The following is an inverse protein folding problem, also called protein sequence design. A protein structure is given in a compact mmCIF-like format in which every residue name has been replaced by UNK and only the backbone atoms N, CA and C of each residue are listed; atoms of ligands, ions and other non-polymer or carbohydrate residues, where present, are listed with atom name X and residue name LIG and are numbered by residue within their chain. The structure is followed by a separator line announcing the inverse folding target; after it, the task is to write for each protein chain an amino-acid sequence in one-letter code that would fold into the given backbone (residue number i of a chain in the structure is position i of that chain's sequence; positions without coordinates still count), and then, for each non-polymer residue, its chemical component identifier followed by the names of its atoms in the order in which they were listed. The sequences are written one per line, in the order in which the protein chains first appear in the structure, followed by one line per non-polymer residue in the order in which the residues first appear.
data_IF_303535666170
#
_entry.id   IF_303535666170
#
_cell.length_a   1.000
_cell.length_b   1.000
_cell.length_c   1.000
_cell.angle_alpha   90.00
_cell.angle_beta   90.00
_cell.angle_gamma   90.00
#
_symmetry.space_group_name_H-M   'P 1'
#
loop_
_entity.id
_entity.type
_entity.pdbx_description
1 polymer ?
#
# COMPACT_ATOMS: atom_id res chain seq x y z
N UNK A 1 -11.91 -1.52 -7.58
CA UNK A 1 -11.85 -2.51 -6.27
C UNK A 1 -10.26 -3.00 -6.26
N UNK A 2 -9.65 -2.84 -5.48
CA UNK A 2 -8.35 -3.30 -5.38
C UNK A 2 -8.59 -4.66 -5.00
N UNK A 3 -7.89 -5.69 -5.61
CA UNK A 3 -7.58 -7.34 -5.64
C UNK A 3 -7.00 -7.51 -4.53
N UNK A 4 -7.01 -7.32 -3.40
CA UNK A 4 -6.40 -7.24 -2.00
C UNK A 4 -7.05 -8.84 -0.96
N UNK A 5 -7.18 -9.86 -1.96
CA UNK A 5 -7.74 -11.14 -1.60
C UNK A 5 -6.88 -11.67 -1.16
N UNK A 6 -5.95 -12.02 -1.91
CA UNK A 6 -4.58 -13.27 -2.26
C UNK A 6 -3.50 -13.19 -2.12
N UNK A 7 -2.67 -12.26 -2.55
CA UNK A 7 -1.21 -12.08 -2.44
C UNK A 7 -0.98 -10.59 -2.41
N UNK A 8 -1.56 -9.34 -1.27
CA UNK A 8 -0.95 -8.26 -1.07
C UNK A 8 -0.23 -8.57 0.32
N UNK A 9 1.26 -8.28 0.03
CA UNK A 9 2.21 -8.29 1.07
C UNK A 9 2.23 -6.81 1.69
N UNK A 10 2.13 -5.66 1.30
CA UNK A 10 1.75 -4.39 1.40
C UNK A 10 1.21 -3.28 0.90
N UNK A 11 0.36 -2.06 1.69
CA UNK A 11 -0.63 -1.50 0.97
C UNK A 11 0.20 -0.18 1.39
N UNK A 12 0.12 0.82 0.03
CA UNK A 12 -0.01 1.95 0.35
C UNK A 12 -1.26 3.05 -0.35
N UNK A 13 -1.23 3.71 0.77
CA UNK A 13 -2.31 5.19 0.52
C UNK A 13 -2.44 6.21 0.12
N UNK A 14 -2.50 7.26 -0.40
CA UNK A 14 -2.23 8.51 -0.08
C UNK A 14 -3.26 9.37 0.54
N UNK A 15 -3.18 10.33 1.00
CA UNK A 15 -3.67 11.01 1.73
C UNK A 15 -4.21 12.60 0.81
N UNK A 16 -3.90 12.55 0.01
CA UNK A 16 -3.59 13.65 -0.98
C UNK A 16 -4.78 13.41 -1.85
N UNK A 17 -5.85 12.67 -1.51
CA UNK A 17 -6.97 12.08 -2.38
C UNK A 17 -8.28 12.72 -1.81
N UNK A 18 -9.10 13.88 -3.06
CA UNK A 18 -10.31 13.95 -2.80
C UNK A 18 -11.21 13.14 -3.75
N UNK A 19 -12.12 12.35 -3.55
CA UNK A 19 -13.03 12.27 -2.07
C UNK A 19 -12.76 11.39 -1.38
N UNK A 20 -12.48 11.90 -0.29
CA UNK A 20 -12.57 10.64 1.22
C UNK A 20 -12.93 9.52 1.25
N UNK A 21 -14.24 9.31 0.63
CA UNK A 21 -15.10 7.95 0.75
C UNK A 21 -14.00 7.26 0.50
N UNK A 22 -13.02 7.61 -0.53
CA UNK A 22 -12.27 6.43 -1.15
C UNK A 22 -11.83 5.43 -0.47
N UNK A 23 -11.37 6.21 0.70
CA UNK A 23 -10.53 5.64 2.15
C UNK A 23 -10.44 5.18 3.20
N UNK A 24 -12.22 5.32 3.60
CA UNK A 24 -12.63 4.33 4.75
C UNK A 24 -12.78 3.44 4.38
N UNK A 25 -12.81 2.30 2.69
CA UNK A 25 -13.19 1.00 2.50
C UNK A 25 -11.83 0.10 2.84
N UNK A 26 -10.36 1.07 2.67
CA UNK A 26 -9.06 -0.24 2.34
C UNK A 26 -8.92 -0.42 3.39
N UNK A 27 -8.95 0.67 4.35
CA UNK A 27 -8.30 0.42 6.17
C UNK A 27 -8.94 -0.78 6.31
N UNK A 28 -10.40 -0.16 6.80
CA UNK A 28 -11.09 -1.74 7.37
C UNK A 28 -10.83 -3.02 7.14
N UNK A 29 -10.84 -3.46 5.10
CA UNK A 29 -10.04 -4.46 4.86
C UNK A 29 -9.21 -4.76 5.18
N UNK A 30 -7.65 -3.78 5.81
CA UNK A 30 -6.55 -4.28 5.63
C UNK A 30 -6.38 -4.39 7.24
N UNK A 31 -7.45 -4.03 8.30
CA UNK A 31 -7.51 -4.04 9.66
C UNK A 31 -8.38 -5.12 10.25
N UNK A 32 -8.95 -5.81 8.87
CA UNK A 32 -10.12 -6.93 9.58
C UNK A 32 -8.29 -8.56 9.05
N UNK A 33 -7.73 -8.22 7.89
CA UNK A 33 -6.76 -9.03 7.97
C UNK A 33 -5.38 -9.04 8.28
N UNK A 34 -5.28 -8.22 9.12
CA UNK A 34 -3.53 -7.79 9.52
C UNK A 34 -3.06 -7.81 8.68
N UNK A 35 -3.13 -6.63 7.21
CA UNK A 35 -1.95 -6.40 6.85
C UNK A 35 -1.44 -5.17 6.63
N UNK A 36 -0.32 -4.96 6.82
CA UNK A 36 0.23 -3.72 7.11
C UNK A 36 -0.19 -2.35 5.86
N UNK A 37 -0.01 -1.87 6.47
CA UNK A 37 -0.59 -0.32 5.48
C UNK A 37 0.28 1.15 5.81
N UNK A 38 0.80 1.68 4.72
CA UNK A 38 1.30 3.20 4.91
C UNK A 38 1.09 4.29 4.21
N UNK A 39 0.35 5.32 5.13
CA UNK A 39 -0.19 6.24 4.37
C UNK A 39 0.87 7.41 4.17
N UNK A 40 1.25 8.09 3.12
CA UNK A 40 1.70 9.00 2.14
C UNK A 40 0.87 10.30 2.09
N UNK A 41 1.80 11.39 1.96
CA UNK A 41 1.76 12.81 1.93
C UNK A 41 0.96 12.85 0.32
N UNK A 42 1.55 12.38 -0.62
CA UNK A 42 1.36 13.37 -1.94
C UNK A 42 1.04 11.59 -2.64
N UNK A 43 0.09 11.41 -3.60
CA UNK A 43 -0.60 10.53 -4.67
C UNK A 43 0.22 10.67 -5.78
N UNK A 44 0.98 12.39 -6.08
CA UNK A 44 2.25 12.03 -7.38
C UNK A 44 3.14 11.28 -7.22
N UNK A 45 4.08 11.35 -5.62
CA UNK A 45 5.57 10.97 -5.87
C UNK A 45 4.97 9.26 -5.85
N UNK A 46 4.05 8.70 -5.29
CA UNK A 46 3.48 7.48 -5.20
C UNK A 46 3.52 6.82 -6.39
N UNK A 47 2.36 7.92 -7.47
CA UNK A 47 2.44 7.65 -8.96
C UNK A 47 3.75 7.33 -9.39
N UNK A 48 4.70 8.08 -9.71
CA UNK A 48 6.04 8.55 -10.21
C UNK A 48 7.22 6.82 -9.89
N UNK A 49 6.79 6.86 -8.35
CA UNK A 49 7.59 5.74 -7.87
C UNK A 49 6.96 4.47 -8.21
N UNK A 50 5.59 4.35 -9.03
CA UNK A 50 4.72 3.63 -9.65
C UNK A 50 5.40 3.56 -11.06
N UNK A 51 6.07 3.63 -11.65
CA UNK A 51 6.18 4.30 -12.84
C UNK A 51 5.37 4.67 -14.29
N UNK A 52 3.97 5.44 -13.03
CA UNK A 52 2.88 6.14 -13.66
C UNK A 52 2.80 7.23 -13.32
N UNK A 53 2.43 8.08 -15.02
CA UNK A 53 2.34 9.46 -14.99
C UNK A 53 0.93 10.08 -13.84
N UNK A 54 0.15 9.08 -13.94
CA UNK A 54 -1.11 9.29 -13.49
C UNK A 54 -1.04 9.46 -11.37
N UNK A 55 -1.37 10.39 -11.27
CA UNK A 55 -1.81 10.54 -9.40
C UNK A 55 -2.27 8.70 -9.24
N UNK A 56 -1.55 8.40 -8.36
CA UNK A 56 -1.95 6.99 -7.38
C UNK A 56 -2.44 7.31 -6.17
N UNK A 57 -3.54 6.85 -6.15
CA UNK A 57 -4.52 6.67 -4.75
C UNK A 57 -4.07 5.59 -3.77
N UNK A 58 -4.33 4.17 -4.58
CA UNK A 58 -3.83 3.38 -3.33
C UNK A 58 -2.67 2.54 -4.20
N UNK A 59 -1.88 1.77 -3.99
CA UNK A 59 -0.65 0.68 -4.49
C UNK A 59 -0.95 -0.43 -3.71
N UNK A 60 -0.96 -1.59 -4.06
CA UNK A 60 -0.72 -3.03 -2.95
C UNK A 60 0.55 -3.94 -3.97
N UNK A 61 1.32 -3.85 -2.69
CA UNK A 61 2.65 -5.02 -3.56
C UNK A 61 2.62 -6.26 -3.10
N UNK A 62 2.17 -6.74 -4.27
CA UNK A 62 1.62 -8.46 -4.45
C UNK A 62 3.34 -9.75 -3.79
N UNK A 63 2.91 -10.06 -3.02
CA UNK A 63 3.83 -11.21 -3.15
C UNK A 63 4.29 -12.14 -4.33
N UNK A 64 5.27 -12.02 -4.78
CA UNK A 64 5.73 -13.13 -5.51
C UNK A 64 6.83 -13.57 -5.06
N UNK A 65 7.12 -15.10 -5.11
CA UNK A 65 7.93 -15.78 -4.16
C UNK A 65 9.63 -16.38 -5.53
N UNK A 66 9.47 -15.51 -6.60
CA UNK A 66 9.90 -15.84 -7.61
C UNK A 66 11.23 -14.60 -7.25
N UNK A 67 10.89 -13.52 -7.07
CA UNK A 67 11.83 -12.56 -7.29
C UNK A 67 12.66 -11.93 -5.99
N UNK A 68 13.90 -11.48 -6.25
CA UNK A 68 14.67 -11.00 -5.66
C UNK A 68 14.71 -9.82 -4.44
N UNK A 69 13.71 -9.25 -4.63
CA UNK A 69 13.23 -8.07 -3.82
C UNK A 69 12.21 -8.40 -2.83
N UNK A 70 12.04 -9.71 -2.43
CA UNK A 70 11.87 -10.40 -1.46
C UNK A 70 12.11 -9.73 0.14
N UNK A 71 13.38 -9.76 0.14
CA UNK A 71 14.64 -9.27 1.23
C UNK A 71 14.08 -8.06 1.62
N UNK A 72 14.02 -7.13 0.39
CA UNK A 72 13.73 -5.55 0.64
C UNK A 72 12.24 -5.20 1.55
N UNK A 73 11.31 -6.05 0.54
CA UNK A 73 9.64 -5.80 1.00
C UNK A 73 9.74 -6.47 2.65
N UNK A 74 10.07 -7.20 2.72
CA UNK A 74 10.24 -7.93 4.37
C UNK A 74 10.88 -6.65 5.40
N UNK A 75 12.24 -5.83 4.79
CA UNK A 75 12.57 -4.97 5.89
C UNK A 75 11.73 -3.58 5.96
N UNK A 76 10.87 -3.07 4.88
CA UNK A 76 9.97 -2.18 4.62
C UNK A 76 8.90 -2.46 5.00
N UNK A 77 8.28 -4.06 5.22
CA UNK A 77 7.24 -4.50 5.82
C UNK A 77 7.68 -4.36 7.72
N UNK A 78 8.41 -4.71 7.89
CA UNK A 78 9.32 -4.61 9.37
C UNK A 78 9.13 -3.30 9.80
N UNK A 79 9.55 -2.30 8.93
CA UNK A 79 9.18 -0.63 9.54
C UNK A 79 8.46 0.10 9.31
N UNK A 80 7.20 -0.46 8.45
CA UNK A 80 5.96 -0.38 8.89
C UNK A 80 5.23 -0.99 10.00
N UNK A 81 5.27 -1.79 10.33
CA UNK A 81 4.48 -2.88 11.42
C UNK A 81 5.14 -1.76 12.42
N UNK A 82 6.44 -1.14 12.61
CA UNK A 82 6.82 -0.30 13.46
C UNK A 82 5.97 0.88 13.78
N UNK A 83 5.76 1.81 12.69
CA UNK A 83 5.00 3.09 12.45
C UNK A 83 3.50 2.87 12.92
N UNK A 84 2.87 1.97 12.79
CA UNK A 84 1.51 1.03 13.24
C UNK A 84 1.27 0.85 14.47
N UNK A 85 2.35 0.99 15.72
CA UNK A 85 1.95 0.83 16.92
C UNK A 85 1.40 1.92 17.92
#
# INVERSE_FOLDING_TARGET
MARCRRRSELVVLASDTAPLAILLHPPLLCEDKNVPFVCIKSKMALGRACGVSRPVVAASVTTNEASDLTSQIRGIRDAVERLAI
#
